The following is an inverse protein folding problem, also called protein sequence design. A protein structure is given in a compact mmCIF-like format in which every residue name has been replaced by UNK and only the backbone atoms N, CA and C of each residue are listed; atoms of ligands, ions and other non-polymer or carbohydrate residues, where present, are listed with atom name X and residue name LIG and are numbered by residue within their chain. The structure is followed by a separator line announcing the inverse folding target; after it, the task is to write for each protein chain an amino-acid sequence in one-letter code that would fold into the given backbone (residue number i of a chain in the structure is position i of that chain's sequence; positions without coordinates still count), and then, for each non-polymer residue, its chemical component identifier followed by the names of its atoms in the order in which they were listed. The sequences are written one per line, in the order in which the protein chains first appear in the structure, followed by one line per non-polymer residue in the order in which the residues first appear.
data_IF_723028204810
#
_entry.id   IF_723028204810
#
_cell.length_a   1.000
_cell.length_b   1.000
_cell.length_c   1.000
_cell.angle_alpha   90.00
_cell.angle_beta   90.00
_cell.angle_gamma   90.00
#
_symmetry.space_group_name_H-M   'P 1'
#
loop_
_entity.id
_entity.type
_entity.pdbx_description
1 polymer ?
#
# COMPACT_ATOMS: atom_id res chain seq x y z
N UNK A 1 16.24 5.91 -1.76
CA UNK A 1 15.25 5.15 -3.20
C UNK A 1 14.35 4.81 -1.94
N UNK A 2 12.75 5.20 -1.97
CA UNK A 2 11.62 4.65 -0.91
C UNK A 2 11.21 3.79 -1.85
N UNK A 3 10.95 2.76 -1.67
CA UNK A 3 10.47 1.59 -2.30
C UNK A 3 8.65 1.94 -2.84
N UNK A 4 8.31 2.18 -3.38
CA UNK A 4 6.56 2.73 -4.54
C UNK A 4 6.13 1.10 -4.11
N UNK A 5 5.14 1.17 -3.54
CA UNK A 5 4.52 -0.45 -3.35
C UNK A 5 3.27 -0.06 -4.75
N UNK A 6 3.60 -0.80 -6.02
CA UNK A 6 2.75 -1.17 -6.79
C UNK A 6 2.26 -2.59 -7.03
N UNK A 7 0.99 -2.89 -6.93
CA UNK A 7 0.30 -4.47 -6.94
C UNK A 7 -0.50 -4.10 -8.03
N UNK A 8 -0.48 -4.94 -9.19
CA UNK A 8 -1.41 -5.46 -10.35
C UNK A 8 -2.66 -6.14 -9.50
N UNK A 9 -3.76 -6.21 -9.90
CA UNK A 9 -5.25 -6.87 -9.59
C UNK A 9 -6.08 -6.91 -10.89
N UNK A 10 -7.13 -7.88 -10.97
CA UNK A 10 -8.22 -7.82 -11.63
C UNK A 10 -9.38 -6.80 -11.11
N UNK A 11 -9.68 -6.41 -11.86
CA UNK A 11 -11.50 -5.67 -11.33
C UNK A 11 -12.38 -6.06 -11.91
N UNK A 12 -13.25 -6.20 -11.66
CA UNK A 12 -14.69 -6.46 -12.57
C UNK A 12 -15.57 -5.06 -12.14
N UNK A 13 -15.69 -5.07 -13.62
CA UNK A 13 -16.59 -3.59 -13.92
C UNK A 13 -18.11 -4.31 -13.78
N UNK A 14 -19.13 -3.70 -12.59
CA UNK A 14 -20.41 -3.72 -12.31
C UNK A 14 -21.04 -2.79 -13.38
N UNK A 15 -21.97 -3.45 -13.93
CA UNK A 15 -23.07 -2.46 -14.82
C UNK A 15 -24.14 -3.53 -15.36
N UNK A 16 -25.30 -2.50 -16.32
CA UNK A 16 -26.28 -3.18 -16.48
C UNK A 16 -26.29 -3.77 -17.28
N UNK A 17 -25.07 -4.84 -17.83
CA UNK A 17 -26.00 -5.97 -18.95
C UNK A 17 -24.21 -6.80 -18.90
N UNK A 18 -24.67 -7.96 -19.20
CA UNK A 18 -23.57 -9.17 -19.08
C UNK A 18 -22.41 -8.82 -18.39
N UNK A 19 -21.86 -10.28 -17.57
CA UNK A 19 -20.53 -10.36 -17.11
C UNK A 19 -19.51 -9.84 -17.69
N UNK A 20 -19.07 -8.72 -17.54
CA UNK A 20 -17.99 -7.85 -18.42
C UNK A 20 -16.39 -8.98 -17.89
N UNK A 21 -15.50 -9.09 -18.84
CA UNK A 21 -14.12 -9.67 -18.08
C UNK A 21 -13.50 -8.72 -17.49
N UNK A 22 -12.99 -9.45 -16.59
CA UNK A 22 -12.33 -8.60 -15.28
C UNK A 22 -11.03 -7.76 -15.95
N UNK A 23 -10.68 -6.81 -15.72
CA UNK A 23 -10.14 -5.66 -16.44
C UNK A 23 -8.68 -5.71 -15.86
N UNK A 24 -7.67 -5.46 -16.43
CA UNK A 24 -5.89 -5.37 -15.65
C UNK A 24 -6.20 -3.70 -14.96
N UNK A 25 -5.80 -3.92 -13.26
CA UNK A 25 -5.80 -2.81 -12.48
C UNK A 25 -4.75 -2.64 -12.00
N UNK A 26 -3.99 -1.54 -10.99
CA UNK A 26 -2.73 -1.28 -10.48
C UNK A 26 -3.36 -0.37 -9.48
N UNK A 27 -2.53 -0.71 -8.37
CA UNK A 27 -2.67 -0.03 -7.08
C UNK A 27 -1.25 0.54 -6.42
N UNK A 28 -1.79 1.46 -6.46
CA UNK A 28 -0.29 2.01 -6.02
C UNK A 28 -0.36 3.19 -4.50
N UNK A 29 1.16 3.27 -4.28
CA UNK A 29 0.82 4.25 -3.13
C UNK A 29 2.23 4.31 -2.92
N UNK A 30 2.68 5.61 -2.60
CA UNK A 30 4.47 5.72 -2.38
C UNK A 30 4.26 6.73 -1.20
N UNK A 31 5.14 7.07 -0.02
CA UNK A 31 5.16 6.99 1.43
C UNK A 31 5.49 8.39 1.23
N UNK A 32 6.28 8.96 -0.15
CA UNK A 32 6.99 10.32 -0.19
C UNK A 32 6.19 11.05 -0.69
N UNK A 33 5.13 11.20 -1.74
CA UNK A 33 4.22 11.26 -2.37
C UNK A 33 3.16 11.69 -1.23
N UNK A 34 2.52 11.10 -0.42
CA UNK A 34 1.75 11.45 0.55
C UNK A 34 1.65 10.26 1.52
N UNK A 35 1.54 10.30 2.99
CA UNK A 35 1.60 8.87 3.21
C UNK A 35 0.16 8.27 3.95
N UNK A 36 -1.25 8.51 3.22
CA UNK A 36 -2.19 8.10 3.07
C UNK A 36 -2.56 8.04 1.98
N UNK A 37 -1.75 7.86 0.79
CA UNK A 37 -2.31 8.35 -0.38
C UNK A 37 -2.28 7.16 -1.34
N UNK A 38 -3.69 6.58 -1.84
CA UNK A 38 -3.46 5.06 -2.43
C UNK A 38 -4.53 5.91 -3.68
N UNK A 39 -3.35 5.37 -5.03
CA UNK A 39 -3.66 5.90 -6.35
C UNK A 39 -4.22 4.57 -6.96
N UNK A 40 -5.78 4.19 -7.87
CA UNK A 40 -6.29 3.17 -8.30
C UNK A 40 -6.26 3.46 -9.83
N UNK A 41 -5.46 3.08 -10.62
CA UNK A 41 -5.63 2.87 -12.23
C UNK A 41 -5.90 1.79 -13.07
N UNK A 42 -6.21 2.06 -13.86
CA UNK A 42 -7.05 1.12 -14.45
C UNK A 42 -5.82 1.29 -15.94
N UNK A 43 -5.67 0.01 -16.61
CA UNK A 43 -4.47 -0.71 -17.60
C UNK A 43 -5.42 -0.69 -18.56
N UNK A 44 -6.01 0.39 -19.28
CA UNK A 44 -6.82 1.10 -20.69
C UNK A 44 -6.96 2.33 -21.03
N UNK A 45 -7.21 2.53 -22.56
CA UNK A 45 -7.68 3.97 -22.70
C UNK A 45 -9.00 4.41 -22.36
N UNK A 46 -8.84 5.29 -21.45
CA UNK A 46 -9.69 5.97 -21.52
C UNK A 46 -10.19 5.58 -19.36
N UNK A 47 -10.08 4.92 -19.03
CA UNK A 47 -9.48 4.67 -17.31
C UNK A 47 -9.16 5.86 -16.41
N UNK A 48 -10.23 6.26 -15.72
CA UNK A 48 -10.05 7.29 -14.67
C UNK A 48 -8.98 7.12 -13.42
N UNK A 49 -7.93 7.80 -13.32
CA UNK A 49 -7.11 7.41 -12.22
C UNK A 49 -7.84 8.02 -10.84
N UNK A 50 -8.14 7.07 -9.98
CA UNK A 50 -8.99 7.75 -8.86
C UNK A 50 -7.84 7.57 -7.25
N UNK A 51 -8.04 8.69 -6.52
CA UNK A 51 -7.58 8.90 -5.42
C UNK A 51 -8.32 8.87 -4.33
N UNK A 52 -7.58 7.89 -3.13
CA UNK A 52 -8.20 7.90 -1.77
C UNK A 52 -7.55 7.89 -0.96
N UNK A 53 -7.82 7.55 0.53
CA UNK A 53 -6.86 7.69 1.50
C UNK A 53 -6.93 5.91 1.60
N UNK A 54 -5.67 5.85 2.05
CA UNK A 54 -5.13 4.11 2.74
C UNK A 54 -6.33 3.50 4.41
N UNK A 55 -6.65 5.05 4.65
CA UNK A 55 -7.52 4.43 5.75
C UNK A 55 -8.87 3.79 5.78
N UNK A 56 -9.31 4.54 4.30
CA UNK A 56 -10.87 4.21 3.30
C UNK A 56 -10.60 2.55 3.13
N UNK A 57 -10.02 2.27 2.51
CA UNK A 57 -9.52 1.16 1.80
C UNK A 57 -9.61 0.13 3.24
N UNK A 58 -8.90 0.16 4.37
CA UNK A 58 -9.05 -0.63 5.21
C UNK A 58 -10.50 -0.60 6.22
N UNK A 59 -10.95 0.41 6.17
CA UNK A 59 -12.14 0.72 6.62
C UNK A 59 -13.69 -0.35 6.17
N UNK A 60 -13.14 -0.06 4.52
CA UNK A 60 -13.67 -0.95 3.87
C UNK A 60 -13.85 -1.70 3.36
N UNK A 61 -12.74 -2.56 3.87
CA UNK A 61 -12.68 -4.35 3.65
C UNK A 61 -12.95 -4.78 5.42
N UNK A 62 -13.21 -3.84 6.03
CA UNK A 62 -13.81 -4.40 7.28
C UNK A 62 -15.40 -4.05 7.67
N UNK A 63 -16.19 -3.11 6.91
CA UNK A 63 -17.69 -2.70 6.52
C UNK A 63 -17.89 -1.43 5.97
N UNK A 64 -18.87 -1.42 5.22
CA UNK A 64 -19.05 -0.46 4.53
C UNK A 64 -18.48 1.31 4.89
N UNK A 65 -17.47 1.56 4.04
CA UNK A 65 -17.32 3.07 4.28
C UNK A 65 -17.01 3.96 3.05
N UNK A 66 -17.07 4.99 3.69
CA UNK A 66 -16.86 6.39 2.37
C UNK A 66 -16.88 7.40 2.56
N UNK A 67 -15.95 8.03 1.70
CA UNK A 67 -15.41 9.71 1.65
C UNK A 67 -15.47 10.42 0.37
N UNK A 68 -16.15 11.49 0.43
CA UNK A 68 -16.27 12.48 -0.99
C UNK A 68 -17.39 11.27 -2.03
N UNK A 69 -16.16 10.60 -3.09
CA UNK A 69 -16.88 10.36 -4.56
C UNK A 69 -16.67 8.59 -4.19
N UNK A 70 -15.52 8.46 -2.84
CA UNK A 70 -15.16 6.88 -3.03
C UNK A 70 -16.34 6.63 -1.88
N UNK A 71 -16.70 5.07 -2.11
CA UNK A 71 -17.51 4.27 -1.23
C UNK A 71 -16.31 2.78 -1.69
N UNK A 72 -16.60 2.09 -0.17
CA UNK A 72 -15.70 0.73 -0.12
C UNK A 72 -16.38 -0.27 0.96
N UNK A 73 -17.13 -1.19 0.38
CA UNK A 73 -17.30 -2.20 0.90
C UNK A 73 -16.84 -3.97 0.65
N UNK A 74 -16.96 -4.44 2.11
CA UNK A 74 -17.27 -6.17 1.77
C UNK A 74 -18.34 -6.81 1.38
N UNK A 75 -17.72 -7.70 -0.07
CA UNK A 75 -19.33 -8.13 -0.72
C UNK A 75 -18.79 -9.84 -0.20
N UNK A 76 -18.92 -10.28 0.72
CA UNK A 76 -18.97 -11.86 0.93
C UNK A 76 -17.51 -12.19 1.44
N UNK A 77 -16.56 -13.31 1.48
CA UNK A 77 -15.92 -13.63 1.83
C UNK A 77 -14.15 -13.11 1.22
N UNK A 78 -14.53 -12.91 -0.09
CA UNK A 78 -13.09 -12.75 -0.87
C UNK A 78 -13.14 -11.64 -1.76
N UNK A 79 -14.48 -10.99 -1.95
CA UNK A 79 -14.46 -9.79 -2.75
C UNK A 79 -14.82 -8.67 -1.74
N UNK A 80 -14.62 -7.31 -2.83
CA UNK A 80 -14.56 -6.25 -1.89
C UNK A 80 -15.33 -5.46 -3.31
N UNK A 81 -16.41 -4.66 -2.88
CA UNK A 81 -16.47 -3.61 -3.96
C UNK A 81 -16.29 -2.48 -3.69
N UNK A 82 -15.85 -1.43 -5.04
CA UNK A 82 -15.41 0.17 -4.57
C UNK A 82 -16.27 0.37 -5.71
N UNK A 83 -17.17 1.98 -5.12
CA UNK A 83 -18.10 2.91 -5.92
C UNK A 83 -17.13 4.23 -5.96
N UNK A 84 -17.32 4.72 -7.69
CA UNK A 84 -16.48 6.06 -7.57
C UNK A 84 -17.15 6.55 -8.40
N UNK A 85 -17.60 7.94 -7.88
CA UNK A 85 -18.61 9.03 -8.56
C UNK A 85 -17.42 10.13 -9.64
N UNK A 86 -18.08 9.92 -11.02
CA UNK A 86 -16.94 10.98 -11.57
C UNK A 86 -17.85 12.01 -12.07
N UNK A 87 -18.60 13.26 -12.16
CA UNK A 87 -18.82 14.03 -13.41
C UNK A 87 -20.60 13.57 -14.23
N UNK A 88 -21.15 13.01 -12.75
CA UNK A 88 -22.45 12.75 -12.99
C UNK A 88 -22.86 10.83 -13.13
N UNK A 89 -21.46 9.96 -13.59
CA UNK A 89 -21.45 8.74 -13.74
C UNK A 89 -20.71 8.13 -12.43
N UNK A 90 -21.31 6.62 -12.61
CA UNK A 90 -20.83 5.99 -11.39
C UNK A 90 -20.08 4.34 -11.51
N UNK A 91 -19.18 4.80 -11.35
CA UNK A 91 -18.43 3.58 -12.20
C UNK A 91 -18.14 2.56 -10.23
N UNK A 92 -18.85 1.62 -10.58
CA UNK A 92 -18.54 -0.40 -9.45
C UNK A 92 -17.26 -1.00 -10.30
N UNK A 93 -16.94 -1.12 -9.27
CA UNK A 93 -15.81 -2.43 -9.76
C UNK A 93 -15.54 -3.29 -8.46
N UNK A 94 -15.44 -4.46 -8.60
CA UNK A 94 -15.30 -5.71 -7.65
C UNK A 94 -13.91 -6.27 -7.96
N UNK A 95 -13.11 -6.21 -6.44
CA UNK A 95 -11.46 -7.07 -6.50
C UNK A 95 -11.37 -7.76 -5.58
N UNK A 96 -10.52 -8.47 -6.09
CA UNK A 96 -10.00 -9.53 -4.70
C UNK A 96 -9.89 -9.06 -3.42
N UNK A 97 -10.25 -9.36 -2.24
CA UNK A 97 -9.89 -8.86 -0.96
C UNK A 97 -8.63 -9.52 -0.39
N UNK A 98 -7.97 -10.61 -0.93
CA UNK A 98 -6.97 -10.98 -0.72
C UNK A 98 -5.73 -9.62 -1.08
N UNK A 99 -5.84 -9.65 -2.90
CA UNK A 99 -5.54 -8.22 -3.00
C UNK A 99 -5.02 -7.19 -2.95
N UNK A 100 -6.40 -6.82 -2.09
CA UNK A 100 -6.40 -5.53 -1.29
C UNK A 100 -5.70 -5.33 -0.23
N UNK A 101 -5.39 -6.73 1.10
CA UNK A 101 -5.01 -6.81 1.90
C UNK A 101 -3.78 -7.23 2.05
N UNK A 102 -3.13 -7.60 0.57
CA UNK A 102 -1.68 -7.69 0.33
C UNK A 102 -0.95 -6.50 -0.19
N UNK A 103 -1.93 -5.52 -0.97
CA UNK A 103 -1.72 -4.22 -1.12
C UNK A 103 -1.39 -3.28 -0.06
N UNK A 104 -1.74 -3.57 0.89
CA UNK A 104 -2.01 -2.24 2.60
C UNK A 104 -0.81 -3.04 3.13
N UNK A 105 -1.21 -4.38 3.65
CA UNK A 105 0.22 -4.67 4.13
C UNK A 105 1.54 -4.19 3.70
N UNK A 106 1.88 -4.02 2.26
CA UNK A 106 3.03 -3.69 1.63
C UNK A 106 2.89 -2.16 2.29
N UNK A 107 2.19 -1.31 1.79
CA UNK A 107 1.63 0.19 2.23
C UNK A 107 2.23 0.41 3.76
N UNK A 108 2.28 -0.53 5.11
CA UNK A 108 2.79 0.01 5.83
C UNK A 108 3.98 -0.99 6.14
N UNK A 109 4.57 -1.52 5.46
CA UNK A 109 6.08 -1.75 5.28
C UNK A 109 7.03 -0.84 4.79
N UNK A 110 6.55 -0.38 3.91
CA UNK A 110 6.92 0.86 3.02
C UNK A 110 7.01 2.27 3.57
N UNK A 111 5.53 2.58 4.27
CA UNK A 111 5.87 3.74 5.31
C UNK A 111 6.97 3.58 6.26
N UNK A 112 6.92 2.00 6.82
CA UNK A 112 7.78 2.29 8.21
C UNK A 112 9.00 2.63 7.60
N UNK A 113 9.81 1.80 6.20
CA UNK A 113 11.18 1.93 5.62
C UNK A 113 11.23 3.27 5.40
N UNK A 114 10.12 4.03 4.78
CA UNK A 114 10.54 5.72 4.82
C UNK A 114 10.62 5.98 5.81
N UNK A 115 9.85 6.22 6.86
CA UNK A 115 10.25 6.73 8.31
C UNK A 115 11.96 6.57 8.87
N UNK A 116 12.17 5.35 8.88
CA UNK A 116 13.32 4.98 9.30
C UNK A 116 14.68 5.69 7.99
N UNK A 117 14.52 5.82 7.02
CA UNK A 117 15.42 6.69 5.74
C UNK A 117 15.37 8.09 6.33
N UNK A 118 14.06 8.67 6.49
CA UNK A 118 13.76 10.08 6.66
C UNK A 118 14.78 10.53 7.82
N UNK A 119 14.33 9.89 8.89
CA UNK A 119 14.24 10.07 10.42
C UNK A 119 15.72 10.28 10.67
N UNK A 120 16.87 9.47 9.75
CA UNK A 120 17.89 9.46 10.53
C UNK A 120 18.13 9.09 11.44
N UNK A 121 17.74 7.74 11.58
CA UNK A 121 18.18 6.87 12.52
C UNK A 121 19.65 6.57 12.40
N UNK A 122 20.44 7.42 13.40
CA UNK A 122 21.90 7.23 14.03
C UNK A 122 22.39 5.78 14.65
N UNK A 123 22.38 4.25 13.85
CA UNK A 123 22.11 3.31 14.68
C UNK A 123 22.97 3.12 16.30
N UNK A 124 22.29 3.24 17.43
CA UNK A 124 23.11 2.32 18.75
C UNK A 124 24.36 2.36 17.96
N UNK A 125 25.62 3.18 18.04
CA UNK A 125 27.08 2.89 18.03
C UNK A 125 27.20 2.41 19.62
N UNK A 126 27.33 0.49 19.37
CA UNK A 126 27.57 -0.27 20.69
C UNK A 126 28.94 -0.14 20.37
N UNK A 127 29.52 0.82 21.08
CA UNK A 127 31.02 0.69 21.30
C UNK A 127 31.29 -0.56 22.16
N UNK A 128 31.96 -1.61 21.63
CA UNK A 128 32.26 -2.74 22.13
C UNK A 128 33.77 -1.73 22.44
N UNK A 129 34.38 -1.27 23.34
CA UNK A 129 35.64 -0.98 23.32
C UNK A 129 36.44 -2.69 24.46
N UNK A 130 36.73 -2.81 22.97
CA UNK A 130 37.81 -3.88 23.56
C UNK A 130 39.43 -3.65 23.74
N UNK A 131 39.48 -3.47 24.83
CA UNK A 131 40.83 -3.17 25.85
C UNK A 131 41.58 -4.13 25.40
N UNK A 132 42.33 -4.01 24.24
CA UNK A 132 43.61 -4.71 23.85
C UNK A 132 44.31 -4.81 24.83
N UNK A 133 44.91 -5.84 25.55
CA UNK A 133 46.10 -6.45 26.36
C UNK A 133 46.61 -6.67 25.36
N UNK A 134 47.86 -6.11 25.09
CA UNK A 134 49.05 -6.35 24.67
C UNK A 134 50.47 -5.60 25.76
N UNK A 135 50.65 -6.44 26.62
CA UNK A 135 52.49 -5.64 26.98
C UNK A 135 52.97 -7.10 27.18
N UNK A 136 54.02 -6.92 26.06
CA UNK A 136 55.05 -8.04 25.24
C UNK A 136 55.79 -7.34 26.63
N UNK A 137 56.90 -8.40 27.19
CA UNK A 137 58.05 -8.66 28.16
C UNK A 137 58.18 -9.56 29.38
N UNK A 138 58.30 -10.70 28.79
CA UNK A 138 59.68 -11.83 29.50
C UNK A 138 61.08 -11.35 28.80
N UNK A 139 62.45 -11.31 29.36
CA UNK A 139 62.78 -12.46 30.55
C UNK A 139 63.58 -12.59 31.44
N UNK A 140 63.78 -13.23 32.42
CA UNK A 140 64.94 -14.04 33.32
C UNK A 140 65.56 -13.42 34.55
N UNK A 141 65.38 -14.42 35.46
CA UNK A 141 66.45 -15.15 36.39
C UNK A 141 66.99 -16.41 36.07
#
# INVERSE_FOLDING_TARGET
MTAAVEQYTRARVLGDSTELPSIPVALRYDPGSGPDTVRLAFSGEGGNDWTFSRALLEEGLRAPAGTGDVRVWPCGRVQTVMEFHARGDVVMIQLDSSALLRFLRRTYDATAQYEAVSTGTAAPTVGVTQVAQRAVGSPRA
#
